data_IF_546825723717
#
_entry.id   IF_546825723717
#
_cell.length_a   1.000
_cell.length_b   1.000
_cell.length_c   1.000
_cell.angle_alpha   90.00
_cell.angle_beta   90.00
_cell.angle_gamma   90.00
#
_symmetry.space_group_name_H-M   'P 1'
#
loop_
_entity.id
_entity.type
_entity.pdbx_description
1 polymer ?
#
# COMPACT_ATOMS: atom_id res chain seq x y z
N UNK A 1 -22.22 43.11 -15.30
CA UNK A 1 -22.00 42.15 -15.62
C UNK A 1 -20.99 42.10 -14.93
N UNK A 2 -21.46 41.67 -13.28
CA UNK A 2 -20.94 40.77 -12.06
C UNK A 2 -20.49 40.13 -11.81
N UNK A 3 -19.17 39.60 -11.51
CA UNK A 3 -18.60 37.92 -11.36
C UNK A 3 -18.92 37.54 -10.44
N UNK A 4 -19.38 36.07 -10.19
CA UNK A 4 -19.87 35.31 -9.78
C UNK A 4 -18.78 34.95 -8.43
N UNK A 5 -19.34 34.48 -7.11
CA UNK A 5 -18.34 34.38 -5.83
C UNK A 5 -17.63 33.23 -6.16
N UNK A 6 -16.58 33.39 -5.71
CA UNK A 6 -15.50 31.69 -5.27
C UNK A 6 -15.72 31.34 -4.36
N UNK A 7 -16.30 29.95 -4.46
CA UNK A 7 -16.39 29.71 -3.53
C UNK A 7 -15.26 28.69 -2.68
N UNK A 8 -15.22 29.34 -1.12
CA UNK A 8 -13.73 28.38 -0.10
C UNK A 8 -14.12 27.28 -0.42
N UNK A 9 -13.13 26.40 0.12
CA UNK A 9 -13.27 25.40 0.31
C UNK A 9 -13.24 25.05 1.92
N UNK A 10 -14.55 24.71 2.30
CA UNK A 10 -14.20 24.06 3.73
C UNK A 10 -13.31 23.24 4.92
N UNK A 11 -12.88 23.76 5.35
CA UNK A 11 -11.77 22.60 6.32
C UNK A 11 -12.92 21.29 7.02
N UNK A 12 -12.66 19.78 6.72
CA UNK A 12 -13.45 19.09 6.51
C UNK A 12 -12.62 18.53 8.33
N UNK A 13 -13.65 18.48 9.38
CA UNK A 13 -13.61 18.30 10.75
C UNK A 13 -12.98 16.51 10.86
N UNK A 14 -11.48 16.63 11.83
CA UNK A 14 -10.59 15.72 12.08
C UNK A 14 -11.61 14.40 13.14
N UNK A 15 -11.69 13.52 12.38
CA UNK A 15 -12.84 12.01 12.89
C UNK A 15 -11.73 11.37 13.67
N UNK A 16 -11.93 11.35 14.69
CA UNK A 16 -11.45 10.59 15.61
C UNK A 16 -11.30 8.98 15.65
N UNK A 17 -10.25 8.57 15.48
CA UNK A 17 -10.53 6.79 15.18
C UNK A 17 -10.64 6.51 16.24
N UNK A 18 -12.55 5.76 16.29
CA UNK A 18 -12.70 4.71 17.16
C UNK A 18 -12.15 3.26 17.01
N UNK A 19 -11.75 2.56 18.10
CA UNK A 19 -11.24 1.16 17.26
C UNK A 19 -11.93 0.32 16.76
N UNK A 20 -11.95 -0.45 15.49
CA UNK A 20 -12.76 -1.74 15.30
C UNK A 20 -12.58 -2.77 15.57
N UNK A 21 -12.79 -3.77 15.40
CA UNK A 21 -12.92 -5.30 16.34
C UNK A 21 -12.21 -6.61 15.89
N UNK A 22 -11.42 -7.06 17.16
CA UNK A 22 -10.73 -8.56 16.87
C UNK A 22 -11.05 -9.03 15.95
N UNK A 23 -9.44 -9.85 14.79
CA UNK A 23 -9.48 -10.61 13.95
C UNK A 23 -9.93 -12.38 13.97
N UNK A 24 -10.91 -13.50 13.40
CA UNK A 24 -11.20 -14.52 13.64
C UNK A 24 -10.08 -15.12 12.74
N UNK A 25 -9.40 -16.11 13.16
CA UNK A 25 -8.31 -17.18 12.73
C UNK A 25 -8.81 -18.20 11.39
N UNK A 26 -7.55 -17.86 10.64
CA UNK A 26 -7.90 -19.27 9.22
C UNK A 26 -6.65 -20.18 9.17
N UNK A 27 -7.42 -21.41 9.01
CA UNK A 27 -6.22 -22.45 9.26
C UNK A 27 -4.61 -22.08 8.47
N UNK A 28 -3.61 -22.76 9.43
CA UNK A 28 -2.86 -23.04 8.95
C UNK A 28 -2.31 -24.37 8.49
N UNK A 29 -1.86 -24.92 6.81
CA UNK A 29 -0.70 -26.14 7.21
C UNK A 29 -0.24 -25.69 5.92
N UNK A 30 1.15 -26.44 5.91
CA UNK A 30 2.07 -26.45 4.59
C UNK A 30 3.70 -25.90 4.45
N UNK A 31 4.30 -25.84 5.39
CA UNK A 31 5.76 -26.70 5.39
C UNK A 31 6.62 -25.29 4.22
N UNK A 32 7.44 -24.74 5.14
CA UNK A 32 8.94 -24.58 4.58
C UNK A 32 9.56 -23.26 3.92
N UNK A 33 9.44 -22.62 4.97
CA UNK A 33 11.30 -21.57 5.23
C UNK A 33 10.52 -20.80 6.41
N UNK A 34 11.31 -19.94 6.78
CA UNK A 34 11.37 -18.96 7.72
C UNK A 34 10.96 -18.08 7.33
N UNK A 35 9.65 -17.83 6.94
CA UNK A 35 8.67 -16.64 6.83
C UNK A 35 8.00 -16.55 7.76
N UNK A 36 7.41 -15.24 7.55
CA UNK A 36 6.10 -14.92 8.72
C UNK A 36 5.05 -15.55 8.47
N UNK A 37 4.29 -16.51 9.53
CA UNK A 37 3.53 -17.40 9.44
C UNK A 37 2.15 -17.30 9.60
N UNK A 38 2.16 -15.92 8.66
CA UNK A 38 0.79 -15.00 8.46
C UNK A 38 0.94 -13.61 7.96
N UNK A 39 -0.20 -13.01 7.52
CA UNK A 39 -0.62 -11.75 7.26
C UNK A 39 -0.31 -10.75 8.81
N UNK A 40 0.19 -10.13 9.19
CA UNK A 40 0.43 -9.15 10.58
C UNK A 40 -0.07 -8.27 10.27
N UNK A 41 -0.52 -7.28 9.39
CA UNK A 41 -1.16 -6.07 9.11
C UNK A 41 -2.45 -5.95 9.56
N UNK A 42 -3.22 -4.61 9.68
CA UNK A 42 -4.74 -4.77 9.97
C UNK A 42 -5.42 -5.07 9.08
N UNK A 43 -6.71 -5.86 8.89
CA UNK A 43 -7.31 -6.09 7.84
C UNK A 43 -8.27 -4.98 7.42
N UNK A 44 -8.61 -4.82 6.33
CA UNK A 44 -9.09 -3.46 5.15
C UNK A 44 -7.80 -2.47 5.24
N UNK A 45 -6.49 -2.22 5.46
CA UNK A 45 -5.47 -1.64 5.52
C UNK A 45 -5.23 -1.63 3.81
N UNK A 46 -4.26 -0.68 3.22
CA UNK A 46 -3.56 -0.93 2.39
C UNK A 46 -2.09 -1.71 2.16
N UNK A 47 -1.76 -1.73 3.72
CA UNK A 47 -0.44 -2.55 3.81
C UNK A 47 -0.86 -4.18 4.28
N UNK A 48 -1.99 -4.20 4.62
CA UNK A 48 -2.86 -6.08 4.55
C UNK A 48 -2.88 -6.18 3.39
N UNK A 49 -3.22 -5.32 2.36
CA UNK A 49 -3.68 -5.59 0.77
C UNK A 49 -2.32 -6.47 0.23
N UNK A 50 -1.77 -5.48 0.53
CA UNK A 50 0.02 -5.24 -0.22
C UNK A 50 0.27 -6.43 0.45
N UNK A 51 0.96 -7.03 1.56
CA UNK A 51 1.18 -7.94 2.26
C UNK A 51 0.33 -9.39 1.97
N UNK A 52 -1.09 -9.50 1.75
CA UNK A 52 -1.51 -10.48 1.35
C UNK A 52 -1.38 -10.88 -0.41
N UNK A 53 -1.44 -9.91 -0.86
CA UNK A 53 -1.81 -9.66 -2.55
C UNK A 53 -0.08 -10.39 -3.02
N UNK A 54 0.74 -9.62 -1.96
CA UNK A 54 2.14 -10.22 -2.54
C UNK A 54 2.67 -11.72 -2.29
N UNK A 55 1.79 -12.39 -1.06
CA UNK A 55 1.98 -13.53 -0.58
C UNK A 55 1.38 -14.46 -1.52
N UNK A 56 0.21 -14.05 -2.58
CA UNK A 56 -0.12 -15.11 -3.40
C UNK A 56 0.66 -14.76 -4.36
N UNK A 57 1.31 -13.91 -5.23
CA UNK A 57 1.86 -13.45 -6.55
C UNK A 57 3.90 -14.66 -6.13
N UNK A 58 4.09 -14.43 -4.61
CA UNK A 58 5.44 -14.75 -4.58
C UNK A 58 5.46 -16.08 -3.48
N UNK A 59 4.57 -16.10 -2.73
CA UNK A 59 4.41 -17.93 -1.79
C UNK A 59 4.89 -16.80 -0.80
N UNK A 60 5.71 -15.69 -0.59
CA UNK A 60 5.71 -14.80 0.71
C UNK A 60 5.62 -13.85 1.65
N UNK A 61 5.46 -13.55 2.47
CA UNK A 61 5.00 -12.19 2.98
C UNK A 61 6.41 -11.42 3.57
N UNK A 62 5.33 -10.07 3.46
CA UNK A 62 6.75 -8.66 4.05
C UNK A 62 7.15 -9.13 5.38
N UNK A 63 8.43 -8.76 5.18
CA UNK A 63 9.37 -9.54 6.77
C UNK A 63 9.23 -8.60 7.53
N UNK A 64 9.08 -7.32 7.81
CA UNK A 64 9.33 -6.08 8.31
C UNK A 64 7.56 -6.11 9.61
N UNK A 65 7.61 -6.20 10.90
CA UNK A 65 6.59 -5.93 11.49
C UNK A 65 6.59 -4.51 12.14
N UNK A 66 7.57 -3.80 12.55
CA UNK A 66 7.89 -2.51 13.55
C UNK A 66 8.08 -1.38 12.25
N UNK A 67 7.93 -0.86 12.54
CA UNK A 67 7.83 0.89 11.43
C UNK A 67 7.55 0.66 10.34
N UNK A 68 6.22 0.08 10.26
CA UNK A 68 5.45 -0.80 9.16
C UNK A 68 4.33 0.07 8.76
N UNK A 69 4.33 1.54 8.63
CA UNK A 69 3.59 2.38 7.78
C UNK A 69 4.31 2.37 6.21
N UNK A 70 2.94 2.91 5.70
CA UNK A 70 3.58 2.64 4.08
C UNK A 70 4.59 3.62 3.65
N UNK A 71 4.73 4.31 4.06
CA UNK A 71 5.99 4.97 4.28
C UNK A 71 7.43 4.51 4.25
N UNK A 72 7.29 3.71 5.28
CA UNK A 72 8.63 3.38 5.83
C UNK A 72 8.92 1.81 5.14
N UNK A 73 8.08 1.21 4.35
CA UNK A 73 8.06 0.34 3.57
C UNK A 73 9.54 0.29 2.43
N UNK A 74 9.95 1.27 1.96
CA UNK A 74 11.11 1.61 1.48
C UNK A 74 12.33 1.28 2.36
N UNK A 75 12.58 2.08 3.16
CA UNK A 75 13.46 2.00 4.03
C UNK A 75 13.38 0.14 4.59
N UNK A 76 12.39 -0.36 4.98
CA UNK A 76 12.38 -1.53 5.92
C UNK A 76 12.97 -2.38 4.63
N UNK A 77 12.80 -2.00 3.25
CA UNK A 77 12.80 -3.13 2.21
C UNK A 77 14.43 -2.97 2.09
N UNK A 78 15.34 -1.97 2.29
CA UNK A 78 17.07 -1.68 2.19
C UNK A 78 17.08 -2.47 3.51
N UNK A 79 16.56 -2.15 4.41
CA UNK A 79 17.21 -3.16 6.32
C UNK A 79 16.75 -4.87 5.73
N UNK A 80 15.89 -5.24 4.86
CA UNK A 80 16.05 -6.96 4.61
C UNK A 80 16.19 -7.47 3.34
N UNK A 81 17.28 -6.15 2.54
CA UNK A 81 17.22 -6.89 1.70
C UNK A 81 16.86 -6.73 0.23
N UNK A 82 15.61 -6.43 0.41
CA UNK A 82 14.75 -6.44 -0.81
C UNK A 82 15.22 -5.57 -1.78
N UNK A 83 14.92 -5.69 -3.34
CA UNK A 83 15.03 -4.46 -4.25
C UNK A 83 14.23 -3.58 -3.84
N UNK A 84 14.34 -2.17 -4.44
CA UNK A 84 14.17 -0.83 -4.47
C UNK A 84 13.87 -0.82 -5.82
N UNK A 85 13.43 -0.28 -6.55
CA UNK A 85 13.77 0.20 -7.84
C UNK A 85 12.42 1.71 -8.44
N UNK A 86 12.82 2.31 -8.61
CA UNK A 86 11.95 3.93 -9.12
C UNK A 86 11.58 3.49 -10.27
N UNK A 87 11.44 2.48 -11.23
CA UNK A 87 11.10 1.73 -12.22
C UNK A 87 9.79 0.81 -11.98
N UNK A 88 8.83 1.03 -12.68
CA UNK A 88 7.73 -0.13 -12.72
C UNK A 88 8.35 -1.44 -12.93
N UNK A 89 8.09 -2.19 -11.87
CA UNK A 89 8.08 -3.69 -11.97
C UNK A 89 7.03 -4.43 -11.51
N UNK A 90 6.51 -5.07 -12.32
CA UNK A 90 5.62 -6.24 -12.10
C UNK A 90 5.36 -7.28 -11.02
N UNK A 91 4.29 -7.07 -10.46
CA UNK A 91 4.61 -7.72 -8.91
C UNK A 91 5.32 -7.23 -7.89
N UNK A 92 5.69 -6.16 -7.92
CA UNK A 92 6.41 -5.62 -6.90
C UNK A 92 5.26 -4.50 -6.12
N UNK A 93 5.38 -3.98 -5.05
CA UNK A 93 4.75 -3.31 -4.02
C UNK A 93 5.33 -1.78 -4.20
N UNK A 94 4.45 -0.96 -4.80
CA UNK A 94 4.84 0.32 -5.03
C UNK A 94 4.07 0.88 -3.79
N UNK A 95 5.03 1.94 -3.54
CA UNK A 95 5.25 2.44 -1.67
C UNK A 95 4.88 4.36 -2.54
N UNK A 96 4.15 4.70 -2.05
CA UNK A 96 3.71 6.23 -2.34
C UNK A 96 4.28 7.38 -0.86
N UNK A 97 5.18 7.72 -0.75
CA UNK A 97 5.69 8.96 0.48
C UNK A 97 4.31 9.91 0.74
N UNK A 98 4.43 10.36 2.02
CA UNK A 98 3.29 11.34 2.36
C UNK A 98 3.18 12.49 1.08
N UNK A 99 1.98 13.14 0.94
CA UNK A 99 1.44 14.17 -0.13
C UNK A 99 1.77 13.40 -1.45
N UNK A 100 2.16 12.32 -1.37
CA UNK A 100 2.44 11.81 -3.02
C UNK A 100 1.32 11.00 -4.10
N UNK A 101 0.61 11.81 -5.00
CA UNK A 101 -0.62 11.17 -5.83
C UNK A 101 -2.15 10.98 -5.09
N UNK A 102 -2.07 11.67 -3.87
CA UNK A 102 -2.98 11.61 -2.85
C UNK A 102 -2.90 11.01 -1.77
N UNK A 103 -1.84 10.62 -1.28
CA UNK A 103 -1.04 9.72 -0.45
C UNK A 103 -1.12 10.70 0.88
N UNK A 104 -2.02 10.12 2.07
CA UNK A 104 -2.07 10.37 3.36
C UNK A 104 -0.86 10.41 4.23
N UNK A 105 -0.67 11.33 5.64
CA UNK A 105 0.60 11.14 6.48
C UNK A 105 1.49 10.11 6.62
N UNK A 106 0.48 9.00 6.27
CA UNK A 106 1.13 7.58 6.28
C UNK A 106 2.10 6.80 5.61
N UNK A 107 1.72 7.34 4.34
CA UNK A 107 1.86 7.31 3.24
C UNK A 107 1.06 6.25 2.72
N UNK A 108 1.09 5.16 1.17
CA UNK A 108 0.16 4.47 0.51
C UNK A 108 1.02 3.28 0.25
N UNK A 109 0.80 1.93 0.11
CA UNK A 109 1.24 1.29 -0.60
C UNK A 109 0.15 0.20 -1.84
N UNK A 110 0.26 -0.40 -2.83
CA UNK A 110 -0.43 -1.04 -3.53
C UNK A 110 0.28 -1.84 -4.70
N UNK A 111 -0.20 -3.44 -4.52
CA UNK A 111 0.44 -4.05 -5.93
C UNK A 111 0.57 -4.27 -7.02
N UNK A 112 1.20 -3.88 -7.64
CA UNK A 112 1.38 -3.51 -9.09
C UNK A 112 1.10 -5.14 -10.14
N UNK A 113 -0.37 -4.72 -10.05
CA UNK A 113 -1.00 -5.89 -11.29
C UNK A 113 -0.30 -5.75 -12.77
N UNK A 114 -0.20 -4.35 -13.30
CA UNK A 114 0.24 -4.45 -14.35
C UNK A 114 0.96 -3.14 -15.06
N UNK A 115 2.33 -2.94 -15.69
CA UNK A 115 2.46 -1.41 -15.69
C UNK A 115 1.84 -1.70 -17.32
N UNK A 116 1.54 -0.03 -17.47
CA UNK A 116 1.15 0.12 -18.46
C UNK A 116 1.84 0.89 -19.71
N UNK A 117 2.58 1.37 -19.64
CA UNK A 117 4.12 2.05 -20.26
C UNK A 117 4.00 3.62 -19.33
N UNK A 118 4.53 4.15 -19.81
CA UNK A 118 5.39 5.24 -19.42
C UNK A 118 5.05 5.90 -17.73
N UNK A 119 5.81 4.85 -17.03
CA UNK A 119 6.25 4.89 -16.36
C UNK A 119 4.40 5.05 -15.34
N UNK A 120 3.54 4.64 -15.99
CA UNK A 120 1.76 4.08 -14.89
C UNK A 120 1.52 2.64 -14.78
N UNK A 121 1.05 2.18 -13.58
CA UNK A 121 0.60 1.21 -13.44
C UNK A 121 -0.27 1.03 -13.06
N UNK A 122 -1.21 -0.40 -13.28
CA UNK A 122 -2.37 -0.53 -12.55
C UNK A 122 -1.82 -1.26 -11.28
N UNK A 123 -2.06 -1.21 -9.76
CA UNK A 123 -2.30 -1.63 -9.07
C UNK A 123 -3.25 -1.66 -8.60
N UNK A 124 -3.52 -3.19 -7.50
CA UNK A 124 -4.46 -3.20 -6.57
C UNK A 124 -4.21 -3.23 -4.89
N UNK A 125 -5.32 -1.93 -4.44
CA UNK A 125 -4.95 -1.60 -2.89
C UNK A 125 -5.87 -1.92 -2.22
N UNK A 126 -6.46 -1.36 -1.15
CA UNK A 126 -6.85 -1.57 -0.10
C UNK A 126 -7.29 -0.38 0.39
N UNK A 127 -8.29 0.32 1.07
CA UNK A 127 -8.80 1.66 1.90
C UNK A 127 -8.17 2.86 1.56
N UNK A 128 -8.27 2.79 -0.70
CA UNK A 128 -7.70 4.23 -0.90
C UNK A 128 -9.31 4.49 -1.83
N UNK A 129 -9.46 5.67 -1.27
CA UNK A 129 -10.38 6.79 -1.35
C UNK A 129 -11.48 6.26 -0.62
N UNK A 130 -13.43 6.53 -0.60
CA UNK A 130 -14.27 6.56 -0.58
C UNK A 130 -14.82 4.38 0.15
N UNK A 131 -13.95 4.23 -0.10
CA UNK A 131 -14.64 2.85 -0.01
C UNK A 131 -13.32 1.47 0.79
N UNK A 132 -13.24 1.52 2.11
CA UNK A 132 -12.27 0.93 2.93
C UNK A 132 -11.98 -0.45 3.08
N UNK A 133 -13.20 -0.98 2.94
CA UNK A 133 -13.29 -2.70 2.55
C UNK A 133 -13.33 -3.44 1.35
N UNK A 134 -12.87 -2.85 0.65
CA UNK A 134 -12.74 -3.54 -0.77
C UNK A 134 -11.79 -3.08 -1.79
N UNK A 135 -11.00 -4.32 -2.12
CA UNK A 135 -9.94 -3.89 -2.99
C UNK A 135 -10.39 -3.47 -4.63
N UNK A 136 -9.76 -2.49 -4.60
CA UNK A 136 -9.62 -1.69 -5.41
C UNK A 136 -8.45 -1.75 -6.82
N UNK A 137 -8.49 -1.20 -8.01
CA UNK A 137 -7.63 -1.26 -9.14
C UNK A 137 -7.61 0.49 -9.22
N UNK A 138 -6.08 0.88 -9.46
CA UNK A 138 -6.00 2.22 -9.47
C UNK A 138 -4.92 2.68 -10.39
N UNK A 139 -4.80 3.33 -11.45
CA UNK A 139 -3.72 4.31 -11.73
C UNK A 139 -2.40 5.32 -11.16
N UNK A 140 -1.72 4.52 -10.75
CA UNK A 140 -0.26 5.27 -9.92
C UNK A 140 0.44 5.61 -11.47
N UNK A 141 1.50 6.95 -11.15
CA UNK A 141 2.31 6.86 -12.26
C UNK A 141 3.75 6.73 -11.37
N UNK A 142 4.96 6.41 -11.34
CA UNK A 142 6.10 6.32 -11.26
C UNK A 142 6.60 7.91 -11.31
N UNK A 143 7.17 8.50 -10.26
CA UNK A 143 8.05 10.01 -10.32
C UNK A 143 8.74 9.90 -8.58
N UNK A 144 8.42 11.10 -8.58
CA UNK A 144 9.19 11.84 -7.20
C UNK A 144 8.34 11.18 -6.09
N UNK A 145 8.80 10.63 -5.40
CA UNK A 145 8.34 10.41 -3.72
C UNK A 145 7.34 8.52 -4.13
N UNK A 146 8.29 8.50 -5.16
CA UNK A 146 7.52 6.69 -5.52
C UNK A 146 8.47 5.83 -5.73
N UNK A 147 8.38 4.52 -5.50
CA UNK A 147 9.25 3.66 -5.42
C UNK A 147 8.43 2.23 -5.23
N UNK A 148 9.23 1.51 -5.85
CA UNK A 148 8.71 0.06 -6.25
C UNK A 148 9.51 -1.40 -5.39
N UNK A 149 9.13 -1.75 -4.41
CA UNK A 149 9.85 -3.02 -3.85
C UNK A 149 9.34 -4.29 -3.88
N UNK A 150 10.31 -5.15 -4.02
CA UNK A 150 10.23 -6.67 -4.19
C UNK A 150 11.64 -7.16 -3.70
N UNK A 151 11.66 -8.72 -3.38
CA UNK A 151 12.30 -9.32 -2.93
C UNK A 151 13.39 -10.24 -3.85
N UNK A 152 13.42 -10.37 -5.03
CA UNK A 152 13.64 -10.86 -6.20
C UNK A 152 13.46 -10.79 -7.58
#
# INVERSE_FOLDING_TARGET
MSPLPVATPTPTPPVSQTAAPEPSPGPAEGGGQAGVSGNVFPYGQCTWWANQRYFQLHGTYVPWRTQADAWQWVARAYEFHWHVSRDPVPGAIIVLQPGVEGAYALGHVAVVEKVLGQGRVLASTMNWGATPWKVQYVVYSAGPGVAFIYSS
#
